data_IF_328109824438
#
_entry.id   IF_328109824438
#
_cell.length_a   1.000
_cell.length_b   1.000
_cell.length_c   1.000
_cell.angle_alpha   90.00
_cell.angle_beta   90.00
_cell.angle_gamma   90.00
#
_symmetry.space_group_name_H-M   'P 1'
#
loop_
_entity.id
_entity.type
_entity.pdbx_description
1 polymer ?
#
# COMPACT_ATOMS: atom_id res chain seq x y z
N UNK A 1 40.38 7.40 7.67
CA UNK A 1 40.18 8.82 7.23
C UNK A 1 39.71 8.94 6.04
N UNK A 2 38.44 9.24 5.35
CA UNK A 2 38.05 9.10 4.18
C UNK A 2 38.68 9.99 3.83
N UNK A 3 39.54 10.08 2.69
CA UNK A 3 40.41 10.81 1.36
C UNK A 3 39.11 11.35 0.72
N UNK A 4 38.87 12.67 0.20
CA UNK A 4 38.40 12.84 -0.90
C UNK A 4 39.85 13.57 -2.12
N UNK A 5 38.61 13.39 -3.34
CA UNK A 5 39.99 14.42 -4.46
C UNK A 5 38.97 15.12 -5.59
N UNK A 6 39.14 16.13 -5.76
CA UNK A 6 38.60 16.95 -6.38
C UNK A 6 38.25 16.38 -8.23
N UNK A 7 36.81 16.65 -8.42
CA UNK A 7 36.50 16.46 -9.56
C UNK A 7 36.78 16.90 -11.17
N UNK A 8 37.61 17.74 -10.67
CA UNK A 8 37.99 18.17 -11.89
C UNK A 8 40.04 18.55 -12.50
N UNK A 9 40.26 18.41 -11.13
CA UNK A 9 42.03 18.44 -11.09
C UNK A 9 42.33 17.55 -10.52
N UNK A 10 41.91 16.28 -9.81
CA UNK A 10 42.52 15.09 -9.18
C UNK A 10 43.29 15.43 -7.76
N UNK A 11 43.50 16.93 -7.51
CA UNK A 11 44.16 17.32 -6.04
C UNK A 11 42.90 16.55 -5.30
N UNK A 12 44.01 16.17 -3.86
CA UNK A 12 43.75 15.90 -2.97
C UNK A 12 43.08 17.25 -1.80
N UNK A 13 41.36 16.49 -1.79
CA UNK A 13 40.82 17.68 -0.61
C UNK A 13 40.68 17.31 1.23
N UNK A 14 40.71 18.55 2.05
CA UNK A 14 40.15 18.26 2.80
C UNK A 14 39.02 18.13 3.36
N UNK A 15 38.68 17.08 4.35
CA UNK A 15 37.68 17.08 4.96
C UNK A 15 36.66 18.18 5.77
N UNK A 16 35.68 19.27 4.17
CA UNK A 16 35.02 20.21 4.66
C UNK A 16 34.75 21.49 3.78
N UNK A 17 35.85 21.08 2.72
CA UNK A 17 35.96 22.11 2.04
C UNK A 17 34.83 22.47 0.88
N UNK A 18 34.50 23.40 0.49
CA UNK A 18 33.72 23.85 -0.50
C UNK A 18 34.02 24.08 -1.78
N UNK A 19 35.48 24.02 -1.49
CA UNK A 19 35.99 24.24 -3.03
C UNK A 19 37.79 23.97 -3.06
N UNK A 20 37.97 23.69 -4.47
CA UNK A 20 39.08 23.19 -4.67
C UNK A 20 40.41 24.29 -4.83
N UNK A 21 41.38 24.00 -3.59
CA UNK A 21 42.48 25.26 -3.65
C UNK A 21 43.01 25.31 -4.62
N UNK A 22 43.01 24.24 -5.50
CA UNK A 22 44.17 24.39 -6.57
C UNK A 22 43.35 24.62 -8.53
N UNK A 23 42.36 24.61 -8.16
CA UNK A 23 41.41 24.50 -9.61
C UNK A 23 40.14 25.50 -9.47
N UNK A 24 39.39 25.92 -7.79
CA UNK A 24 38.65 26.71 -7.69
C UNK A 24 37.61 26.58 -7.82
N UNK A 25 37.17 25.00 -8.41
CA UNK A 25 36.15 24.20 -8.88
C UNK A 25 35.10 24.60 -7.40
N UNK A 26 33.68 24.28 -7.45
CA UNK A 26 33.02 24.14 -5.76
C UNK A 26 32.84 22.45 -6.06
N UNK A 27 32.77 22.38 -5.26
CA UNK A 27 32.80 20.63 -4.65
C UNK A 27 31.51 20.40 -4.42
N UNK A 28 30.45 19.65 -5.06
CA UNK A 28 29.13 18.94 -3.91
C UNK A 28 29.93 18.43 -2.74
N UNK A 29 30.02 19.10 -1.54
CA UNK A 29 29.54 18.45 -0.34
C UNK A 29 28.40 17.81 0.11
N UNK A 30 28.54 16.06 -0.06
CA UNK A 30 27.74 15.37 0.46
C UNK A 30 27.88 15.51 1.79
N UNK A 31 26.88 16.08 2.60
CA UNK A 31 27.16 16.29 4.02
C UNK A 31 26.73 15.18 4.71
N UNK A 32 27.81 14.51 5.56
CA UNK A 32 28.13 13.43 6.60
C UNK A 32 26.66 13.34 7.12
N UNK A 33 26.54 13.87 7.54
CA UNK A 33 24.90 14.58 7.93
C UNK A 33 23.76 13.44 7.01
N UNK A 34 23.70 14.01 6.06
CA UNK A 34 22.95 13.44 4.62
C UNK A 34 22.78 12.06 4.42
N UNK A 35 23.98 11.40 4.25
CA UNK A 35 24.05 10.13 4.49
C UNK A 35 24.15 9.41 6.00
N UNK A 36 24.43 10.22 7.12
CA UNK A 36 23.78 9.32 8.19
C UNK A 36 22.66 9.28 8.60
N UNK A 37 21.26 10.12 7.90
CA UNK A 37 20.35 10.51 7.93
C UNK A 37 19.85 9.19 6.87
N UNK A 38 20.07 9.17 6.06
CA UNK A 38 19.52 8.29 5.12
C UNK A 38 20.05 6.96 5.47
N UNK A 39 20.70 6.30 6.21
CA UNK A 39 21.63 5.30 6.77
C UNK A 39 20.74 4.90 8.69
N UNK A 40 20.49 6.20 8.90
CA UNK A 40 19.27 6.06 9.84
C UNK A 40 18.04 5.81 9.54
N UNK A 41 17.38 6.38 8.24
CA UNK A 41 16.30 6.14 7.72
C UNK A 41 16.06 4.59 7.37
N UNK A 42 16.55 4.20 6.81
CA UNK A 42 17.13 2.73 6.73
C UNK A 42 17.36 1.50 7.90
N UNK A 43 17.13 2.34 9.11
CA UNK A 43 17.45 1.39 10.06
C UNK A 43 15.86 1.61 10.73
N UNK A 44 15.62 2.51 10.57
CA UNK A 44 14.53 3.26 11.43
C UNK A 44 13.36 1.69 11.79
N UNK A 45 13.19 0.97 12.93
CA UNK A 45 12.31 -0.24 13.25
C UNK A 45 11.13 0.32 13.04
N UNK A 46 10.32 -0.06 11.97
CA UNK A 46 8.63 0.47 11.30
C UNK A 46 7.69 0.05 12.70
N UNK A 47 7.11 0.53 13.50
CA UNK A 47 6.11 -0.44 14.16
C UNK A 47 5.01 -0.58 13.22
N UNK A 48 3.97 -1.53 14.19
CA UNK A 48 2.70 -1.88 13.38
C UNK A 48 1.89 -0.64 13.05
N UNK A 49 1.47 0.44 13.86
CA UNK A 49 0.78 1.75 13.80
C UNK A 49 1.31 2.27 12.58
N UNK A 50 2.36 2.64 12.70
CA UNK A 50 3.34 3.71 11.90
C UNK A 50 3.16 2.74 10.45
N UNK A 51 3.02 1.60 10.25
CA UNK A 51 3.06 1.03 8.66
C UNK A 51 1.66 0.94 8.48
N UNK A 52 0.70 0.93 9.35
CA UNK A 52 -0.52 1.20 8.85
C UNK A 52 -1.17 2.44 8.56
N UNK A 53 -0.92 3.50 9.31
CA UNK A 53 -0.90 4.88 8.68
C UNK A 53 -0.60 5.39 7.51
N UNK A 54 0.86 5.14 7.20
CA UNK A 54 1.72 5.24 6.51
C UNK A 54 1.41 4.48 5.07
N UNK A 55 0.25 3.13 5.22
CA UNK A 55 -0.16 2.54 3.87
C UNK A 55 -1.59 3.25 3.80
N UNK A 56 -1.94 4.07 4.66
CA UNK A 56 -3.83 4.29 4.33
C UNK A 56 -3.23 5.83 3.96
N UNK A 57 -2.73 6.61 4.15
CA UNK A 57 -1.97 7.84 3.87
C UNK A 57 -1.74 7.56 2.57
N UNK A 58 -0.93 6.80 2.16
CA UNK A 58 -0.71 6.34 0.59
C UNK A 58 -1.61 5.34 -0.12
N UNK A 59 -2.76 5.57 0.17
CA UNK A 59 -3.52 3.92 -0.39
C UNK A 59 -4.03 4.28 -1.93
N UNK A 60 -3.95 5.53 -2.08
CA UNK A 60 -4.38 6.07 -3.68
C UNK A 60 -2.75 6.75 -4.27
N UNK A 61 -1.70 6.33 -3.62
CA UNK A 61 -0.48 6.65 -4.38
C UNK A 61 0.58 5.44 -4.60
N UNK A 62 0.45 4.99 -5.86
CA UNK A 62 1.00 3.96 -6.20
C UNK A 62 2.84 3.96 -7.12
N UNK A 63 3.56 5.22 -6.30
CA UNK A 63 4.79 5.73 -6.77
C UNK A 63 5.17 5.74 -5.29
N UNK A 64 6.78 5.22 -5.56
CA UNK A 64 7.54 5.32 -5.15
C UNK A 64 7.80 3.64 -4.19
N UNK A 65 8.43 3.53 -3.20
CA UNK A 65 9.20 2.07 -3.10
C UNK A 65 8.53 2.04 -1.10
N UNK A 66 8.41 0.36 -0.29
CA UNK A 66 7.60 0.35 0.85
C UNK A 66 8.66 -0.63 1.02
N UNK A 67 9.29 -0.70 1.83
CA UNK A 67 10.02 -1.60 2.69
C UNK A 67 9.18 -2.94 3.21
N UNK A 68 9.98 -4.00 3.18
CA UNK A 68 9.21 -5.41 3.51
C UNK A 68 8.53 -5.23 4.98
N UNK A 69 9.18 -4.10 6.31
CA UNK A 69 8.32 -4.02 7.43
C UNK A 69 7.08 -3.17 6.97
N UNK A 70 7.27 -2.50 6.55
CA UNK A 70 6.02 -1.85 5.91
C UNK A 70 4.56 -2.55 5.23
N UNK A 71 5.25 -3.92 4.46
CA UNK A 71 3.77 -4.73 3.44
C UNK A 71 4.02 -5.96 4.57
N UNK A 72 4.81 -6.36 5.66
CA UNK A 72 3.82 -7.36 6.33
C UNK A 72 3.15 -6.68 7.78
N UNK A 73 3.42 -6.21 8.11
CA UNK A 73 2.95 -4.95 9.20
C UNK A 73 1.08 -4.85 8.39
N UNK A 74 1.64 -4.40 7.19
CA UNK A 74 -0.03 -4.12 6.45
C UNK A 74 -0.75 -5.14 6.15
N UNK A 75 0.12 -6.39 5.54
CA UNK A 75 -0.11 -7.50 5.36
C UNK A 75 -1.29 -8.02 6.63
N UNK A 76 -0.81 -8.52 7.77
CA UNK A 76 -1.48 -8.59 9.23
C UNK A 76 -2.33 -7.85 9.53
N UNK A 77 -2.18 -6.67 9.52
CA UNK A 77 -3.58 -6.04 9.64
C UNK A 77 -4.81 -5.95 8.60
N UNK A 78 -4.64 -5.96 7.18
CA UNK A 78 -5.39 -6.49 6.26
C UNK A 78 -6.44 -8.22 6.82
N UNK A 79 -5.09 -8.69 7.09
CA UNK A 79 -6.05 -10.01 7.24
C UNK A 79 -6.56 -10.20 8.68
N UNK A 80 -6.22 -10.02 9.80
CA UNK A 80 -7.35 -9.20 10.94
C UNK A 80 -8.35 -8.90 10.66
N UNK A 81 -8.22 -7.73 9.73
CA UNK A 81 -9.55 -6.67 9.77
C UNK A 81 -10.34 -7.20 8.26
N UNK A 82 -9.71 -8.36 7.61
CA UNK A 82 -10.41 -9.01 6.42
C UNK A 82 -11.45 -10.44 7.41
N UNK A 83 -10.61 -10.80 8.86
CA UNK A 83 -11.71 -11.74 9.65
C UNK A 83 -12.67 -11.31 10.05
N UNK A 84 -12.57 -10.13 10.70
CA UNK A 84 -13.40 -9.49 11.48
C UNK A 84 -14.53 -8.56 10.70
N UNK A 85 -14.18 -8.50 9.36
CA UNK A 85 -15.21 -8.22 8.04
C UNK A 85 -16.15 -9.44 7.87
N UNK A 86 -15.17 -10.52 7.86
CA UNK A 86 -15.69 -12.00 7.47
C UNK A 86 -16.94 -12.37 8.27
N UNK A 87 -16.37 -12.77 9.78
CA UNK A 87 -17.16 -12.74 10.86
C UNK A 87 -18.11 -11.85 11.11
N UNK A 88 -18.27 -9.97 11.27
CA UNK A 88 -19.45 -9.50 10.77
C UNK A 88 -20.74 -9.96 10.03
N UNK A 89 -20.29 -9.81 8.87
CA UNK A 89 -20.96 -10.37 7.82
C UNK A 89 -21.99 -11.90 8.08
N UNK A 90 -20.91 -13.01 8.95
CA UNK A 90 -21.85 -14.20 9.11
C UNK A 90 -22.68 -14.13 10.18
N UNK A 91 -22.39 -12.86 10.88
CA UNK A 91 -23.15 -12.55 11.98
C UNK A 91 -24.51 -12.19 11.55
N UNK A 92 -24.46 -10.98 10.81
CA UNK A 92 -25.68 -10.00 10.25
C UNK A 92 -26.22 -11.10 9.38
N UNK A 93 -25.95 -12.01 8.48
CA UNK A 93 -26.84 -12.89 7.81
C UNK A 93 -27.41 -13.44 8.56
N UNK A 94 -26.68 -14.40 9.77
CA UNK A 94 -27.80 -15.46 10.83
C UNK A 94 -28.66 -14.47 10.94
N UNK A 95 -28.30 -13.70 11.87
CA UNK A 95 -29.47 -12.61 12.34
C UNK A 95 -30.18 -12.15 11.88
N UNK A 96 -29.71 -11.59 10.12
CA UNK A 96 -31.13 -11.51 9.25
C UNK A 96 -32.21 -12.69 9.13
N UNK A 97 -31.76 -13.54 9.10
CA UNK A 97 -32.80 -14.84 8.80
C UNK A 97 -33.74 -15.17 10.24
N UNK A 98 -33.13 -14.55 11.65
CA UNK A 98 -34.29 -15.05 12.84
C UNK A 98 -34.59 -13.30 12.69
N UNK A 99 -34.53 -12.31 12.07
CA UNK A 99 -35.20 -11.20 12.79
C UNK A 99 -36.04 -10.94 11.87
N UNK A 100 -36.06 -11.52 10.30
CA UNK A 100 -37.56 -11.38 9.49
C UNK A 100 -38.48 -12.21 10.63
N UNK A 101 -37.81 -13.35 11.27
CA UNK A 101 -38.86 -14.22 11.86
C UNK A 101 -39.76 -13.21 13.33
N UNK A 102 -38.62 -12.89 14.04
CA UNK A 102 -38.86 -12.62 15.47
C UNK A 102 -39.46 -10.75 15.34
N UNK A 103 -39.01 -9.94 14.60
CA UNK A 103 -39.20 -8.68 14.29
C UNK A 103 -38.06 -7.55 15.42
N UNK A 104 -37.22 -8.04 15.76
CA UNK A 104 -36.50 -7.11 16.79
C UNK A 104 -35.45 -6.33 15.96
N UNK A 105 -35.37 -6.52 15.29
CA UNK A 105 -34.12 -5.40 14.55
C UNK A 105 -34.49 -5.05 12.68
N UNK A 106 -34.53 -3.92 12.71
CA UNK A 106 -35.44 -3.21 11.19
C UNK A 106 -33.93 -3.89 10.15
N UNK A 107 -34.52 -4.09 9.01
CA UNK A 107 -33.80 -5.39 8.14
C UNK A 107 -33.09 -3.96 7.45
N UNK A 108 -33.49 -2.90 7.34
CA UNK A 108 -32.57 -1.70 6.56
C UNK A 108 -31.26 -1.36 7.56
N UNK A 109 -31.33 -1.72 8.46
CA UNK A 109 -30.15 -1.54 9.73
C UNK A 109 -29.17 -2.29 9.29
N UNK A 110 -29.73 -3.53 9.26
CA UNK A 110 -28.21 -4.78 9.03
C UNK A 110 -27.87 -4.40 7.49
N UNK A 111 -28.74 -3.90 6.75
CA UNK A 111 -28.43 -3.89 5.68
C UNK A 111 -27.26 -2.53 5.53
N UNK A 112 -27.48 -1.57 6.15
CA UNK A 112 -26.47 -0.41 6.13
C UNK A 112 -25.31 -0.80 6.45
N UNK A 113 -25.18 -1.92 7.88
CA UNK A 113 -23.70 -1.88 8.44
C UNK A 113 -23.19 -2.88 7.44
N UNK A 114 -23.78 -3.73 6.64
CA UNK A 114 -23.21 -4.68 5.60
C UNK A 114 -22.69 -3.39 4.33
N UNK A 115 -23.40 -2.40 4.40
CA UNK A 115 -22.78 -1.45 2.86
C UNK A 115 -21.13 -1.04 3.68
N UNK A 116 -21.54 -0.38 4.82
CA UNK A 116 -20.19 0.11 5.58
C UNK A 116 -19.01 -0.86 5.58
N UNK A 117 -19.30 -2.17 6.19
CA UNK A 117 -18.33 -2.84 5.99
C UNK A 117 -17.67 -3.16 4.62
N UNK A 118 -18.58 -3.29 3.13
CA UNK A 118 -18.07 -2.99 1.88
C UNK A 118 -17.10 -2.15 1.37
N UNK A 119 -17.47 -1.11 2.31
CA UNK A 119 -17.03 0.23 1.77
C UNK A 119 -15.47 0.58 2.59
N UNK A 120 -15.13 -0.33 4.14
CA UNK A 120 -14.20 -0.32 4.91
C UNK A 120 -13.10 -1.73 4.24
N UNK A 121 -13.75 -2.76 3.15
CA UNK A 121 -13.04 -3.53 3.05
C UNK A 121 -12.53 -2.86 1.35
N UNK A 122 -13.11 -2.08 0.89
CA UNK A 122 -12.57 -1.22 -0.90
C UNK A 122 -11.54 -0.74 -0.25
N UNK A 123 -11.73 0.38 0.61
CA UNK A 123 -10.35 0.93 1.19
C UNK A 123 -8.74 0.14 1.76
N UNK A 124 -9.53 -0.82 2.27
CA UNK A 124 -8.35 -1.74 2.50
C UNK A 124 -7.69 -2.76 1.61
N UNK A 125 -8.58 -3.07 0.60
CA UNK A 125 -8.11 -3.66 -0.86
C UNK A 125 -7.66 -2.75 -1.82
N UNK A 126 -7.34 -1.19 -1.42
CA UNK A 126 -6.69 -0.58 -2.23
C UNK A 126 -5.63 -0.04 -1.71
N UNK A 127 -5.53 0.41 -0.48
CA UNK A 127 -4.47 0.70 0.24
C UNK A 127 -3.61 -1.16 0.14
N UNK A 128 -3.82 -2.23 0.11
CA UNK A 128 -2.82 -3.61 0.17
C UNK A 128 -2.74 -3.56 -1.52
N UNK A 129 -3.40 -2.55 -2.39
CA UNK A 129 -2.63 -3.17 -3.89
C UNK A 129 -1.26 -1.84 -4.35
N UNK A 130 -1.45 -0.57 -3.33
CA UNK A 130 -0.68 0.36 -3.55
C UNK A 130 0.61 -0.11 -2.78
N UNK A 131 0.66 -1.02 -1.39
CA UNK A 131 1.50 -1.26 -0.88
C UNK A 131 2.73 -2.40 -1.75
N UNK A 132 1.69 -3.14 -2.14
CA UNK A 132 1.96 -4.72 -3.48
C UNK A 132 2.76 -3.92 -4.27
N UNK A 133 2.76 -3.15 -4.72
CA UNK A 133 2.64 -2.45 -6.39
C UNK A 133 3.76 -1.44 -5.84
N UNK A 134 4.20 -0.68 -4.27
CA UNK A 134 5.29 0.36 -4.20
C UNK A 134 6.50 -0.88 -3.56
N UNK A 135 6.03 -1.88 -3.15
CA UNK A 135 6.73 -3.21 -2.53
C UNK A 135 7.40 -4.05 -4.13
N UNK A 136 7.08 -3.76 -5.07
CA UNK A 136 7.61 -4.52 -6.36
C UNK A 136 8.68 -3.33 -6.59
N UNK A 137 8.39 -1.97 -6.46
CA UNK A 137 8.97 -0.91 -6.60
C UNK A 137 10.30 -1.08 -6.38
N UNK A 138 10.65 -1.47 -4.48
CA UNK A 138 11.40 -1.55 -3.84
C UNK A 138 12.77 -2.61 -4.46
N UNK A 139 11.96 -3.27 -5.03
CA UNK A 139 13.08 -4.87 -5.71
C UNK A 139 13.20 -4.51 -7.20
N UNK A 140 13.46 -2.89 -7.65
CA UNK A 140 13.37 -2.39 -9.12
C UNK A 140 12.34 -3.33 -10.15
N UNK A 141 11.43 -3.84 -9.89
CA UNK A 141 10.41 -5.22 -10.49
C UNK A 141 9.24 -3.75 -11.26
N UNK A 142 8.36 -4.04 -11.92
CA UNK A 142 7.38 -3.55 -12.31
C UNK A 142 6.37 -3.70 -11.96
N UNK A 143 5.08 -2.71 -11.47
CA UNK A 143 3.96 -3.19 -10.41
C UNK A 143 2.84 -4.08 -11.39
N UNK A 144 3.26 -4.40 -12.73
CA UNK A 144 2.23 -5.27 -13.49
C UNK A 144 3.14 -6.62 -13.06
N UNK A 145 3.71 -6.94 -12.23
CA UNK A 145 4.44 -8.53 -11.53
C UNK A 145 2.74 -8.74 -10.92
N UNK A 146 2.22 -7.85 -10.27
CA UNK A 146 1.31 -8.07 -9.40
C UNK A 146 -0.07 -8.86 -10.69
N UNK A 147 -0.08 -8.72 -11.61
CA UNK A 147 -1.19 -9.76 -12.50
C UNK A 147 -0.85 -11.04 -12.73
N UNK A 148 0.16 -11.39 -12.08
CA UNK A 148 0.88 -13.20 -11.52
C UNK A 148 -0.23 -13.61 -10.98
N UNK A 149 -0.94 -12.61 -10.09
CA UNK A 149 -1.72 -13.11 -8.58
C UNK A 149 -3.39 -13.72 -9.13
N UNK A 150 -3.29 -13.30 -10.72
CA UNK A 150 -4.34 -14.45 -11.60
C UNK A 150 -4.17 -15.62 -11.56
N UNK A 151 -3.12 -15.89 -11.57
CA UNK A 151 -2.47 -17.18 -11.78
C UNK A 151 -2.48 -18.13 -10.45
N UNK A 152 -3.81 -19.36 -10.43
CA UNK A 152 -3.89 -20.11 -8.91
C UNK A 152 -2.60 -20.88 -8.56
N UNK A 153 -2.37 -20.43 -7.56
CA UNK A 153 -1.09 -21.30 -7.10
C UNK A 153 0.32 -21.28 -7.67
N UNK A 154 0.93 -21.15 -8.40
CA UNK A 154 2.15 -20.65 -9.26
C UNK A 154 2.72 -18.96 -9.29
N UNK A 155 1.89 -18.37 -9.44
CA UNK A 155 1.49 -17.09 -9.47
C UNK A 155 1.13 -16.33 -7.90
N UNK A 156 0.84 -16.78 -7.34
CA UNK A 156 1.03 -16.56 -5.70
C UNK A 156 2.17 -16.72 -4.91
N UNK A 157 2.78 -17.97 -5.27
CA UNK A 157 4.23 -18.38 -4.84
C UNK A 157 5.15 -17.09 -5.56
N UNK A 158 4.86 -17.56 -6.93
CA UNK A 158 6.27 -16.28 -7.43
C UNK A 158 6.00 -14.65 -7.00
N UNK A 159 4.53 -14.30 -6.23
CA UNK A 159 4.70 -12.97 -5.82
C UNK A 159 4.95 -13.04 -4.26
N UNK A 160 4.79 -14.51 -3.96
CA UNK A 160 5.41 -14.15 -2.23
C UNK A 160 6.98 -14.07 -2.27
N UNK A 161 7.38 -14.78 -3.11
CA UNK A 161 8.87 -15.04 -3.33
C UNK A 161 9.53 -13.39 -3.59
N UNK A 162 9.09 -12.81 -4.48
CA UNK A 162 9.05 -11.47 -5.14
C UNK A 162 8.85 -10.24 -3.42
N UNK A 163 7.76 -10.62 -2.95
CA UNK A 163 7.63 -9.67 -1.65
C UNK A 163 8.65 -9.99 -0.54
N UNK A 164 9.20 -11.13 -0.56
CA UNK A 164 10.42 -11.80 0.15
C UNK A 164 11.85 -10.86 -0.47
N UNK A 165 11.75 -10.52 -1.27
CA UNK A 165 13.22 -10.47 -2.10
C UNK A 165 13.63 -9.04 -1.40
N UNK A 166 15.65 -8.48 -1.40
CA UNK A 166 15.67 -7.38 -0.57
C UNK A 166 15.60 -6.55 -1.51
N UNK A 167 15.89 -5.09 -0.43
CA UNK A 167 15.47 -3.83 -1.01
C UNK A 167 16.61 -3.72 -2.17
N UNK A 168 16.73 -3.10 -3.60
CA UNK A 168 17.45 -2.39 -4.01
C UNK A 168 17.73 -0.87 -3.85
N UNK A 169 19.03 -0.77 -3.21
CA UNK A 169 19.04 1.03 -2.92
C UNK A 169 19.51 1.49 -4.15
N UNK A 170 20.86 0.59 -4.93
CA UNK A 170 21.47 1.49 -5.63
C UNK A 170 20.96 1.13 -7.10
N UNK A 171 20.76 2.20 -7.95
CA UNK A 171 20.50 2.21 -9.11
C UNK A 171 18.88 1.93 -9.70
N UNK A 172 17.97 1.47 -8.22
CA UNK A 172 16.45 2.08 -8.18
C UNK A 172 15.65 2.95 -8.54
N UNK A 173 15.31 2.96 -10.05
CA UNK A 173 14.92 3.91 -11.06
C UNK A 173 13.49 4.57 -10.10
N UNK A 174 12.73 3.77 -9.32
CA UNK A 174 11.46 3.81 -8.64
C UNK A 174 11.52 4.76 -7.11
N UNK A 175 12.81 5.28 -6.33
CA UNK A 175 13.25 5.51 -5.53
C UNK A 175 12.77 6.85 -5.32
N UNK A 176 13.44 7.97 -6.21
CA UNK A 176 12.88 9.45 -6.44
C UNK A 176 11.82 9.89 -7.37
N UNK A 177 10.54 8.81 -7.56
CA UNK A 177 9.44 9.17 -8.61
C UNK A 177 8.32 9.00 -7.64
N UNK A 178 7.91 10.39 -7.90
CA UNK A 178 6.72 10.93 -7.48
C UNK A 178 5.34 11.18 -7.77
N UNK A 179 4.58 10.80 -7.80
CA UNK A 179 3.33 10.49 -8.37
C UNK A 179 2.56 11.65 -8.92
N UNK A 180 2.23 12.23 -10.78
CA UNK A 180 1.54 13.67 -10.78
C UNK A 180 0.47 13.40 -10.48
N UNK A 181 -0.19 14.38 -9.51
CA UNK A 181 -1.73 14.88 -9.22
C UNK A 181 -2.59 14.23 -10.21
N UNK A 182 -2.26 14.70 -11.68
CA UNK A 182 -3.46 14.30 -12.61
C UNK A 182 -3.86 12.33 -12.32
N UNK A 183 -2.32 11.97 -12.29
CA UNK A 183 -2.73 10.37 -12.19
C UNK A 183 -3.50 10.08 -11.02
N UNK A 184 -2.60 10.37 -9.96
CA UNK A 184 -3.75 10.11 -8.09
C UNK A 184 -5.30 10.85 -8.75
N UNK A 185 -5.47 11.82 -9.47
CA UNK A 185 -6.64 12.30 -9.44
C UNK A 185 -7.42 11.33 -10.19
N UNK A 186 -7.10 10.36 -11.23
CA UNK A 186 -7.58 9.38 -12.24
C UNK A 186 -7.96 8.30 -11.56
N UNK A 187 -6.67 7.84 -10.11
CA UNK A 187 -6.60 6.97 -9.62
C UNK A 187 -8.06 6.58 -8.57
N UNK A 188 -8.03 7.88 -8.15
CA UNK A 188 -9.35 8.04 -6.62
C UNK A 188 -11.04 8.29 -7.48
N UNK A 189 -10.84 8.98 -8.73
CA UNK A 189 -12.16 8.90 -9.85
C UNK A 189 -12.37 7.30 -10.24
N UNK A 190 -11.37 6.39 -10.63
CA UNK A 190 -11.77 4.95 -11.24
C UNK A 190 -12.05 4.33 -9.82
N UNK A 191 -11.39 4.67 -8.66
CA UNK A 191 -12.08 4.44 -7.08
C UNK A 191 -13.27 4.06 -6.73
N UNK A 192 -13.49 5.60 -6.96
CA UNK A 192 -15.38 6.35 -6.67
C UNK A 192 -16.12 5.27 -7.69
N UNK A 193 -15.77 5.67 -9.32
CA UNK A 193 -16.86 4.67 -9.93
C UNK A 193 -16.92 3.24 -9.17
N UNK A 194 -15.93 2.67 -9.15
CA UNK A 194 -15.55 1.29 -8.61
C UNK A 194 -16.22 0.80 -7.56
N UNK A 195 -16.46 1.31 -6.71
CA UNK A 195 -17.30 1.28 -5.21
C UNK A 195 -18.87 1.64 -5.12
N UNK A 196 -18.83 2.55 -6.21
CA UNK A 196 -20.42 2.70 -6.56
C UNK A 196 -21.10 1.56 -7.13
N UNK A 197 -20.49 0.97 -8.34
CA UNK A 197 -20.67 0.02 -8.84
C UNK A 197 -20.85 -1.03 -8.26
N UNK A 198 -19.64 -1.93 -7.17
CA UNK A 198 -19.69 -2.48 -6.18
C UNK A 198 -20.58 -2.58 -5.32
N UNK A 199 -21.11 -1.44 -4.81
CA UNK A 199 -22.70 -1.30 -3.84
C UNK A 199 -23.72 -1.40 -4.72
N UNK A 200 -23.43 -0.76 -5.53
CA UNK A 200 -24.83 -1.27 -6.50
C UNK A 200 -25.21 -2.95 -7.04
N UNK A 201 -24.15 -3.55 -7.07
CA UNK A 201 -24.16 -5.10 -7.43
C UNK A 201 -24.23 -6.03 -5.87
N UNK A 202 -23.94 -5.12 -5.14
CA UNK A 202 -24.27 -5.72 -3.74
C UNK A 202 -25.45 -5.43 -3.31
N UNK A 203 -26.10 -4.31 -3.53
CA UNK A 203 -27.49 -4.24 -3.14
C UNK A 203 -28.72 -5.13 -4.26
N UNK A 204 -28.27 -5.59 -5.29
CA UNK A 204 -28.95 -6.23 -6.48
C UNK A 204 -29.27 -7.38 -5.58
N UNK A 205 -27.54 -7.81 -5.28
CA UNK A 205 -27.43 -9.27 -5.06
C UNK A 205 -28.54 -9.14 -3.21
N UNK A 206 -28.75 -8.18 -2.79
CA UNK A 206 -29.35 -8.45 -1.43
C UNK A 206 -31.17 -8.61 -1.85
N UNK A 207 -31.12 -7.60 -2.64
CA UNK A 207 -32.74 -7.43 -3.28
C UNK A 207 -32.91 -8.83 -3.75
N UNK A 208 -32.51 -9.77 -4.30
CA UNK A 208 -32.72 -11.10 -4.89
C UNK A 208 -32.85 -12.16 -3.60
N UNK A 209 -31.64 -11.92 -2.49
CA UNK A 209 -31.89 -12.99 -1.27
C UNK A 209 -33.38 -12.67 -0.51
N UNK A 210 -33.50 -11.03 -0.87
CA UNK A 210 -35.06 -11.16 0.13
C UNK A 210 -36.10 -11.88 -0.63
N UNK A 211 -36.52 -10.98 -2.33
CA UNK A 211 -37.22 -11.34 -3.03
C UNK A 211 -37.14 -13.01 -2.66
N UNK A 212 -36.22 -13.81 -2.91
CA UNK A 212 -35.86 -15.56 -2.92
C UNK A 212 -36.57 -15.92 -1.60
N UNK A 213 -36.30 -14.84 -0.04
CA UNK A 213 -36.93 -15.63 1.11
C UNK A 213 -38.41 -15.34 1.58
N UNK A 214 -39.20 -13.96 0.76
CA UNK A 214 -40.50 -14.05 0.85
C UNK A 214 -41.05 -14.75 -0.07
N UNK A 215 -40.77 -15.35 -0.88
CA UNK A 215 -41.46 -15.93 -2.06
C UNK A 215 -41.52 -17.71 -1.55
N UNK A 216 -40.66 -17.91 -0.42
CA UNK A 216 -40.88 -19.43 -0.02
C UNK A 216 -41.77 -19.63 1.07
#
# INVERSE_FOLDING_TARGET
MEIKYCSKCGTELSVGDSFCSNCGTRQSYIENNSISNLEKDSTKRIRFTDAVTKCLKNAFNLSGVATRAEYWWFYLFKAIALFGILYANAYVGINYRSAIVFSEIHPAFLFAISVILGLVSSVIAIASLSVAVRRLHDTNLSGRFICLGFIPFLGIIALLVMFCQKSVVNGNKYINVSMNKSKKIRIIVLYVIYSMLAAWLYIGMYISEMHFMLYR
#
